data_IF_299167029678
#
_entry.id   IF_299167029678
#
_cell.length_a   1.000
_cell.length_b   1.000
_cell.length_c   1.000
_cell.angle_alpha   90.00
_cell.angle_beta   90.00
_cell.angle_gamma   90.00
#
_symmetry.space_group_name_H-M   'P 1'
#
loop_
_entity.id
_entity.type
_entity.pdbx_description
1 polymer ?
#
# COMPACT_ATOMS: atom_id res chain seq x y z
N UNK A 1 1.28 -3.61 -10.27
CA UNK A 1 1.49 -3.24 -11.83
C UNK A 1 2.93 -1.97 -11.33
N UNK A 2 3.29 -2.35 -12.26
CA UNK A 2 4.41 -1.38 -12.31
C UNK A 2 4.77 -0.04 -12.80
N UNK A 3 6.11 0.88 -12.73
CA UNK A 3 5.27 2.10 -13.54
C UNK A 3 5.95 2.10 -14.88
N UNK A 4 6.50 1.39 -15.00
CA UNK A 4 6.53 0.87 -16.76
C UNK A 4 5.08 0.81 -17.54
N UNK A 5 4.47 -0.62 -16.76
CA UNK A 5 3.29 -1.00 -17.33
C UNK A 5 2.01 0.42 -17.32
N UNK A 6 1.92 0.80 -15.91
CA UNK A 6 1.23 2.04 -15.68
C UNK A 6 1.47 3.08 -16.72
N UNK A 7 2.75 3.55 -17.31
CA UNK A 7 2.81 4.51 -18.82
C UNK A 7 1.96 4.15 -19.81
N UNK A 8 2.13 2.97 -19.91
CA UNK A 8 1.15 2.56 -21.44
C UNK A 8 -0.29 2.23 -20.68
N UNK A 9 -0.83 1.95 -19.62
CA UNK A 9 -2.26 2.34 -19.87
C UNK A 9 -2.46 4.16 -19.46
N UNK A 10 -1.84 4.76 -19.06
CA UNK A 10 -2.49 5.95 -19.06
C UNK A 10 -1.80 6.47 -20.67
N UNK A 11 -0.85 6.62 -21.44
CA UNK A 11 -1.03 6.63 -22.91
C UNK A 11 -2.39 6.68 -23.42
N UNK A 12 -3.15 5.04 -23.16
CA UNK A 12 -4.14 4.81 -24.31
C UNK A 12 -5.24 5.32 -23.06
N UNK A 13 -5.27 5.99 -22.32
CA UNK A 13 -7.04 6.66 -21.63
C UNK A 13 -6.00 7.69 -22.05
N UNK A 14 -5.12 8.48 -22.26
CA UNK A 14 -5.27 9.89 -22.84
C UNK A 14 -5.79 9.29 -24.37
N UNK A 15 -5.19 8.27 -25.26
CA UNK A 15 -5.82 8.65 -25.89
C UNK A 15 -7.00 7.93 -26.39
N UNK A 16 -7.45 7.37 -25.94
CA UNK A 16 -9.12 7.66 -25.49
C UNK A 16 -10.17 8.40 -25.45
N UNK A 17 -9.43 9.12 -24.79
CA UNK A 17 -9.92 10.71 -24.24
C UNK A 17 -10.27 11.53 -25.86
N UNK A 18 -8.86 11.55 -26.48
CA UNK A 18 -8.90 12.32 -27.87
C UNK A 18 -10.30 11.64 -28.49
N UNK A 19 -9.84 10.44 -28.74
CA UNK A 19 -10.87 9.77 -29.72
C UNK A 19 -12.55 10.11 -29.30
N UNK A 20 -12.91 10.39 -27.82
CA UNK A 20 -14.00 10.91 -27.23
C UNK A 20 -14.00 12.47 -27.99
N UNK A 21 -13.31 13.23 -27.69
CA UNK A 21 -13.14 14.20 -28.08
C UNK A 21 -13.64 14.82 -29.37
N UNK A 22 -13.03 13.59 -30.51
CA UNK A 22 -12.97 13.71 -31.39
C UNK A 22 -14.73 13.02 -31.81
N UNK A 23 -15.19 12.37 -31.82
CA UNK A 23 -16.63 11.78 -31.58
C UNK A 23 -17.30 12.55 -31.33
N UNK A 24 -17.78 13.40 -30.17
CA UNK A 24 -18.77 14.04 -29.64
C UNK A 24 -18.13 15.51 -29.00
N UNK A 25 -17.64 16.44 -30.10
CA UNK A 25 -16.85 17.46 -29.57
C UNK A 25 -17.84 18.51 -28.00
N UNK A 26 -19.46 17.98 -28.10
CA UNK A 26 -20.10 18.23 -27.11
C UNK A 26 -20.08 18.10 -26.02
N UNK A 27 -19.99 16.78 -25.93
CA UNK A 27 -20.27 15.59 -25.00
C UNK A 27 -18.84 16.65 -23.29
N UNK A 28 -19.26 16.41 -22.57
CA UNK A 28 -18.06 16.56 -21.18
C UNK A 28 -17.30 15.30 -21.77
N UNK A 29 -15.94 16.09 -21.44
CA UNK A 29 -15.26 15.01 -21.45
C UNK A 29 -14.47 14.65 -19.59
N UNK A 30 -13.89 13.40 -19.27
CA UNK A 30 -13.63 12.89 -18.34
C UNK A 30 -12.95 13.54 -17.17
N UNK A 31 -12.85 14.30 -15.99
CA UNK A 31 -12.20 15.34 -15.42
C UNK A 31 -11.36 14.40 -14.55
N UNK A 32 -9.78 14.48 -13.60
CA UNK A 32 -9.39 14.30 -12.86
C UNK A 32 -8.77 14.92 -11.92
N UNK A 33 -8.78 14.80 -10.72
CA UNK A 33 -8.31 15.52 -9.80
C UNK A 33 -6.78 14.97 -8.95
N UNK A 34 -6.24 14.17 -9.96
CA UNK A 34 -4.91 13.53 -9.62
C UNK A 34 -4.84 12.02 -9.82
N UNK A 35 -3.75 11.35 -8.97
CA UNK A 35 -3.41 10.03 -9.13
C UNK A 35 -1.95 9.59 -8.31
N UNK A 36 -2.38 8.84 -7.68
CA UNK A 36 -0.97 7.83 -6.65
C UNK A 36 -1.37 6.68 -6.89
N UNK A 37 -0.51 6.11 -5.98
CA UNK A 37 -0.11 4.42 -5.89
C UNK A 37 -0.80 3.89 -4.19
N UNK A 38 -1.42 2.62 -4.41
CA UNK A 38 -1.79 2.09 -2.90
C UNK A 38 -1.56 0.64 -3.00
N UNK A 39 -1.07 -0.21 -2.04
CA UNK A 39 -0.54 -1.25 -2.21
C UNK A 39 -0.32 -2.10 -3.94
N UNK A 40 0.33 -1.54 -4.52
CA UNK A 40 1.37 -1.67 -5.95
C UNK A 40 -0.46 -1.67 -6.90
N UNK A 41 -1.64 -0.93 -6.65
CA UNK A 41 -2.48 -0.37 -7.42
C UNK A 41 -2.16 1.06 -7.82
N UNK A 42 -2.77 1.60 -9.35
CA UNK A 42 -2.68 2.85 -9.05
C UNK A 42 -4.48 3.44 -8.85
N UNK A 43 -4.20 4.88 -8.00
CA UNK A 43 -5.58 5.22 -7.69
C UNK A 43 -5.42 6.53 -8.59
N UNK A 44 -6.98 6.77 -9.05
CA UNK A 44 -7.07 7.69 -10.15
C UNK A 44 -8.26 8.58 -9.06
N UNK A 45 -8.33 9.96 -8.70
CA UNK A 45 -8.89 10.96 -8.51
C UNK A 45 -9.67 11.56 -9.65
N UNK A 46 -11.50 10.88 -9.57
CA UNK A 46 -12.41 11.31 -10.45
C UNK A 46 -13.13 12.52 -9.95
N UNK A 47 -13.23 13.48 -10.87
CA UNK A 47 -13.83 14.80 -10.19
C UNK A 47 -15.16 14.69 -9.79
N UNK A 48 -16.10 13.32 -11.05
CA UNK A 48 -17.76 13.20 -11.25
C UNK A 48 -17.35 11.81 -11.37
N UNK A 49 -19.02 11.30 -10.49
CA UNK A 49 -19.74 9.94 -11.13
C UNK A 49 -19.16 9.64 -12.59
N UNK A 50 -19.62 10.59 -13.83
CA UNK A 50 -19.58 10.33 -14.78
C UNK A 50 -18.22 10.20 -15.21
N UNK A 51 -17.16 10.65 -14.79
CA UNK A 51 -15.66 10.52 -15.00
C UNK A 51 -15.35 8.80 -14.30
N UNK A 52 -15.95 8.43 -13.51
CA UNK A 52 -15.55 6.85 -12.83
C UNK A 52 -16.87 6.26 -13.73
N UNK A 53 -17.89 6.35 -14.16
CA UNK A 53 -17.90 5.44 -14.55
C UNK A 53 -17.78 5.26 -16.07
N UNK A 54 -16.86 5.87 -16.74
CA UNK A 54 -16.01 5.96 -18.09
C UNK A 54 -14.93 5.39 -17.65
N UNK A 55 -14.37 5.30 -16.97
CA UNK A 55 -13.22 4.54 -16.48
C UNK A 55 -13.73 2.88 -16.58
N UNK A 56 -14.48 2.38 -15.55
CA UNK A 56 -15.14 1.47 -15.53
C UNK A 56 -15.51 0.79 -16.67
N UNK A 57 -15.90 1.79 -17.59
CA UNK A 57 -16.08 0.70 -18.84
C UNK A 57 -15.31 0.60 -19.74
N UNK A 58 -13.96 2.28 -19.99
CA UNK A 58 -13.38 1.97 -20.87
C UNK A 58 -12.08 1.24 -20.53
N UNK A 59 -11.46 0.99 -18.97
CA UNK A 59 -10.15 0.24 -18.53
C UNK A 59 -10.64 -1.09 -18.86
N UNK A 60 -11.23 -1.96 -19.21
CA UNK A 60 -11.77 -3.33 -19.48
C UNK A 60 -11.25 -3.50 -20.94
N UNK A 61 -11.63 -2.72 -21.92
CA UNK A 61 -11.61 -2.83 -23.67
C UNK A 61 -9.98 -2.34 -23.91
N UNK A 62 -8.98 -2.12 -22.64
CA UNK A 62 -7.57 -1.80 -22.98
C UNK A 62 -6.63 -3.01 -22.82
N UNK A 63 -6.63 -3.86 -24.10
CA UNK A 63 -6.58 -5.07 -24.32
C UNK A 63 -4.85 -5.22 -25.04
N UNK A 64 -4.14 -6.29 -24.42
CA UNK A 64 -2.97 -6.74 -24.88
C UNK A 64 -1.94 -6.02 -24.91
N UNK A 65 -1.87 -5.36 -23.74
CA UNK A 65 -0.61 -3.92 -23.36
C UNK A 65 0.61 -5.04 -22.79
N UNK A 66 0.45 -6.00 -22.47
CA UNK A 66 1.38 -6.89 -22.09
C UNK A 66 1.03 -8.46 -21.86
N UNK A 67 2.13 -9.25 -22.32
CA UNK A 67 1.30 -10.54 -22.05
C UNK A 67 0.61 -11.01 -20.62
N UNK A 68 -0.55 -11.73 -20.37
CA UNK A 68 -1.38 -11.72 -19.31
C UNK A 68 -2.24 -11.03 -18.74
N UNK A 69 -1.97 -9.43 -19.57
CA UNK A 69 -2.75 -8.47 -19.33
C UNK A 69 -4.68 -8.35 -18.99
N UNK A 70 -4.72 -9.03 -17.59
CA UNK A 70 -6.62 -8.40 -17.28
C UNK A 70 -6.43 -7.15 -16.21
N UNK A 71 -7.31 -5.75 -16.45
CA UNK A 71 -7.35 -4.08 -15.95
C UNK A 71 -8.53 -4.84 -15.38
N UNK A 72 -9.06 -3.80 -14.36
CA UNK A 72 -10.34 -3.87 -13.93
C UNK A 72 -10.21 -2.35 -12.92
N UNK A 73 -11.30 -1.40 -12.95
CA UNK A 73 -11.58 -0.64 -11.99
C UNK A 73 -12.62 -1.05 -10.74
N UNK A 74 -11.62 -0.75 -9.61
CA UNK A 74 -12.73 -1.33 -8.32
C UNK A 74 -12.55 0.13 -7.77
N UNK A 75 -13.65 0.12 -6.61
CA UNK A 75 -13.50 1.04 -5.40
C UNK A 75 -12.32 0.92 -4.82
N UNK A 76 -12.23 2.53 -4.22
CA UNK A 76 -10.87 2.22 -3.19
C UNK A 76 -10.72 1.20 -2.02
N UNK A 77 -12.44 1.50 -1.73
CA UNK A 77 -12.74 0.30 -0.08
C UNK A 77 -12.13 -0.93 -0.70
N UNK A 78 -12.83 -1.37 -2.06
CA UNK A 78 -12.36 -3.02 -2.26
C UNK A 78 -11.23 -3.36 -2.74
N UNK A 79 -10.30 -2.29 -2.60
CA UNK A 79 -8.65 -2.32 -2.54
C UNK A 79 -8.33 -3.16 -1.48
N UNK A 80 -7.53 -4.66 -1.16
CA UNK A 80 -7.42 -5.29 0.35
C UNK A 80 -6.77 -4.55 0.46
N UNK A 81 -6.02 -3.94 1.95
CA UNK A 81 -5.51 -4.08 2.76
C UNK A 81 -5.10 -4.87 3.03
N UNK A 82 -3.63 -5.00 2.78
CA UNK A 82 -2.65 -6.22 3.17
C UNK A 82 -2.26 -5.85 4.41
N UNK A 83 -2.23 -6.19 5.81
CA UNK A 83 -1.66 -5.94 6.79
C UNK A 83 -0.08 -5.94 7.10
N UNK A 84 0.58 -5.49 7.31
CA UNK A 84 1.96 -5.22 7.58
C UNK A 84 2.16 -5.27 8.82
N UNK A 85 3.39 -6.05 9.78
CA UNK A 85 3.97 -5.70 11.01
C UNK A 85 5.19 -5.64 10.82
N UNK A 86 5.65 -4.84 12.02
CA UNK A 86 6.99 -4.39 11.84
C UNK A 86 7.35 -4.96 13.46
N UNK A 87 8.56 -6.22 13.05
CA UNK A 87 8.92 -6.44 14.53
C UNK A 87 10.69 -6.39 14.52
N UNK A 88 10.65 -6.07 16.07
CA UNK A 88 12.59 -6.27 16.17
C UNK A 88 12.99 -7.64 16.97
N UNK A 89 13.79 -8.19 15.99
CA UNK A 89 14.35 -9.19 16.45
C UNK A 89 15.66 -8.76 17.26
N UNK A 90 15.81 -9.82 18.56
CA UNK A 90 17.00 -9.14 19.58
C UNK A 90 18.25 -9.62 18.83
N UNK A 91 18.49 -10.17 18.07
CA UNK A 91 20.04 -10.68 17.31
C UNK A 91 19.05 -10.90 15.75
N UNK A 92 20.61 -10.16 15.37
CA UNK A 92 20.47 -10.48 13.96
C UNK A 92 20.67 -11.28 12.86
N UNK A 93 19.68 -11.96 11.98
CA UNK A 93 19.66 -13.20 11.91
C UNK A 93 18.72 -12.78 10.25
N UNK A 94 18.91 -13.80 9.26
CA UNK A 94 18.63 -13.53 7.89
C UNK A 94 16.54 -14.01 8.23
N UNK A 95 16.31 -12.71 7.45
CA UNK A 95 14.86 -12.32 7.73
C UNK A 95 13.90 -13.72 7.76
N UNK A 96 14.13 -14.41 6.50
CA UNK A 96 13.40 -15.93 6.30
C UNK A 96 13.63 -16.88 7.17
N UNK A 97 14.82 -16.62 7.92
CA UNK A 97 15.25 -17.69 8.96
C UNK A 97 14.46 -17.32 10.06
N UNK A 98 14.54 -16.38 10.06
CA UNK A 98 13.64 -15.70 11.64
C UNK A 98 12.06 -15.53 11.67
N UNK A 99 11.73 -15.69 10.42
CA UNK A 99 10.55 -15.76 10.09
C UNK A 99 9.87 -17.82 9.71
N UNK A 100 10.40 -18.47 9.73
CA UNK A 100 10.38 -20.07 9.82
C UNK A 100 10.45 -20.66 11.20
N UNK A 101 10.93 -19.88 12.13
CA UNK A 101 11.22 -19.96 13.24
C UNK A 101 9.75 -19.32 14.12
N UNK A 102 9.57 -18.29 13.89
CA UNK A 102 8.81 -17.52 14.34
C UNK A 102 7.09 -18.39 13.82
N UNK A 103 7.13 -18.79 12.57
CA UNK A 103 6.05 -19.28 12.16
C UNK A 103 5.78 -20.79 12.66
N UNK A 104 7.00 -21.59 13.19
CA UNK A 104 6.65 -23.05 13.96
C UNK A 104 6.45 -22.47 15.41
N UNK A 105 7.50 -21.59 16.02
CA UNK A 105 6.55 -21.55 17.47
C UNK A 105 5.14 -20.99 17.79
N UNK A 106 4.47 -20.59 16.69
CA UNK A 106 3.37 -20.09 17.19
C UNK A 106 2.10 -20.93 16.20
N UNK A 107 1.80 -21.84 16.16
CA UNK A 107 1.12 -22.65 15.32
C UNK A 107 -0.74 -22.27 15.34
N UNK A 108 -0.96 -21.44 16.48
CA UNK A 108 -1.96 -20.59 16.56
C UNK A 108 -2.38 -19.68 16.05
N UNK A 109 -1.52 -19.14 15.60
CA UNK A 109 -1.49 -18.16 13.95
C UNK A 109 -1.39 -18.61 13.18
N UNK A 110 -2.27 -18.00 12.10
CA UNK A 110 -2.15 -18.35 10.62
C UNK A 110 -0.90 -17.82 9.95
N UNK A 111 0.13 -18.29 10.07
CA UNK A 111 1.38 -17.62 9.43
C UNK A 111 1.94 -18.09 8.13
N UNK A 112 1.25 -19.37 7.40
CA UNK A 112 1.81 -19.67 6.38
C UNK A 112 1.79 -18.91 5.41
N UNK A 113 1.48 -17.69 4.83
CA UNK A 113 1.43 -16.62 4.02
C UNK A 113 1.96 -15.63 3.98
N UNK A 114 2.86 -15.47 4.79
CA UNK A 114 3.37 -14.85 5.27
C UNK A 114 4.73 -14.54 4.84
N UNK A 115 5.09 -12.79 4.99
CA UNK A 115 6.43 -12.36 4.21
C UNK A 115 7.16 -11.91 4.82
N UNK A 116 8.60 -11.97 4.42
CA UNK A 116 9.88 -11.07 4.58
C UNK A 116 9.36 -9.79 3.59
N UNK A 117 9.17 -8.76 3.77
CA UNK A 117 8.75 -7.71 3.11
C UNK A 117 10.02 -6.51 3.04
N UNK A 118 11.08 -6.52 4.50
CA UNK A 118 12.21 -5.74 4.26
C UNK A 118 12.87 -6.67 5.93
N UNK A 119 14.23 -6.30 5.77
CA UNK A 119 14.77 -6.49 6.26
C UNK A 119 15.66 -5.57 7.06
N UNK A 120 15.82 -4.33 7.90
CA UNK A 120 17.30 -3.63 7.85
C UNK A 120 17.85 -4.47 8.45
N UNK A 121 18.73 -3.47 8.29
CA UNK A 121 20.26 -3.37 9.15
C UNK A 121 20.38 -3.67 10.29
N UNK A 122 21.53 -4.79 11.31
CA UNK A 122 21.52 -4.71 12.61
C UNK A 122 21.76 -3.51 13.00
N UNK A 123 21.12 -3.27 14.16
CA UNK A 123 21.05 -2.21 15.36
C UNK A 123 22.31 -2.22 15.88
N UNK A 124 23.23 -0.78 15.59
CA UNK A 124 24.18 -0.56 16.65
C UNK A 124 24.37 -0.90 17.58
N UNK A 125 25.02 -1.19 18.39
CA UNK A 125 25.30 -2.18 19.54
C UNK A 125 24.43 -3.42 20.32
N UNK A 126 23.22 -3.46 19.88
CA UNK A 126 22.36 -4.12 20.53
C UNK A 126 22.33 -5.17 19.39
N UNK A 127 23.17 -5.47 18.53
CA UNK A 127 22.67 -6.46 17.52
C UNK A 127 21.57 -7.42 16.63
N UNK A 128 20.27 -6.64 17.23
CA UNK A 128 18.47 -7.00 17.07
C UNK A 128 18.75 -5.96 15.59
N UNK A 129 17.38 -6.75 14.95
CA UNK A 129 17.30 -6.24 13.79
C UNK A 129 15.82 -6.24 13.48
N UNK A 130 15.41 -4.98 12.83
CA UNK A 130 13.73 -5.07 12.46
C UNK A 130 13.59 -5.43 11.24
N UNK A 131 12.84 -5.98 11.28
CA UNK A 131 11.89 -6.95 10.12
C UNK A 131 10.57 -6.35 9.61
N UNK A 132 10.06 -5.79 8.40
CA UNK A 132 8.62 -5.64 8.19
C UNK A 132 7.79 -6.94 7.54
N UNK A 133 6.85 -7.45 7.80
CA UNK A 133 6.46 -8.91 7.67
C UNK A 133 5.15 -7.92 6.80
N UNK A 134 4.68 -8.92 5.98
CA UNK A 134 3.74 -9.42 5.47
C UNK A 134 2.69 -9.85 6.62
N UNK A 135 1.55 -9.80 6.90
CA UNK A 135 0.51 -10.92 7.82
C UNK A 135 -0.48 -10.96 6.80
N UNK A 136 -1.56 -11.97 7.29
CA UNK A 136 -3.13 -11.91 6.86
C UNK A 136 -3.87 -11.35 7.87
N UNK A 137 -5.13 -10.44 7.40
CA UNK A 137 -6.05 -10.24 7.85
C UNK A 137 -6.42 -10.79 9.19
N UNK A 138 -6.51 -12.03 9.17
CA UNK A 138 -6.67 -13.37 10.39
C UNK A 138 -5.77 -13.35 11.56
N UNK A 139 -4.58 -13.03 10.86
CA UNK A 139 -3.53 -13.20 11.99
C UNK A 139 -3.30 -11.80 12.70
N UNK A 140 -3.75 -10.55 12.04
CA UNK A 140 -3.48 -9.34 12.70
C UNK A 140 -4.60 -9.50 13.51
N UNK A 141 -5.94 -9.75 13.45
CA UNK A 141 -6.77 -9.63 14.10
C UNK A 141 -7.04 -10.86 15.61
N UNK A 142 -6.02 -12.00 15.42
CA UNK A 142 -5.91 -12.73 16.59
C UNK A 142 -4.76 -12.08 17.15
N UNK A 143 -3.35 -11.15 17.14
CA UNK A 143 -2.66 -10.72 16.97
C UNK A 143 -2.76 -9.38 18.24
N UNK A 144 -3.53 -8.87 17.53
CA UNK A 144 -4.47 -7.15 18.03
C UNK A 144 -4.69 -7.63 19.69
N UNK A 145 -5.78 -8.45 19.84
CA UNK A 145 -5.85 -8.60 21.53
C UNK A 145 -4.42 -9.00 21.95
N UNK A 146 -3.43 -9.72 21.64
CA UNK A 146 -2.25 -9.73 22.12
C UNK A 146 -1.18 -9.33 22.25
N UNK A 147 -1.43 -7.85 21.82
CA UNK A 147 -0.64 -6.56 21.92
C UNK A 147 0.43 -6.80 20.53
N UNK A 148 0.46 -8.07 19.96
CA UNK A 148 1.26 -8.62 18.92
C UNK A 148 2.25 -9.27 19.53
N UNK A 149 2.26 -9.68 20.43
CA UNK A 149 2.91 -10.65 21.45
C UNK A 149 3.14 -12.12 20.68
N UNK A 150 4.58 -12.81 20.09
CA UNK A 150 4.63 -13.61 19.78
C UNK A 150 5.45 -14.95 20.63
N UNK A 151 5.41 -16.07 20.32
CA UNK A 151 7.06 -16.51 21.12
C UNK A 151 7.93 -16.50 19.32
N UNK A 152 9.07 -16.18 20.28
CA UNK A 152 10.40 -16.60 19.43
C UNK A 152 11.97 -16.95 20.22
N UNK A 153 12.51 -17.62 19.63
CA UNK A 153 13.60 -18.61 20.61
C UNK A 153 13.18 -18.89 21.54
N UNK A 154 13.87 -18.86 22.68
CA UNK A 154 13.47 -18.64 24.38
C UNK A 154 12.69 -18.02 25.01
N UNK A 155 11.83 -16.98 24.59
CA UNK A 155 11.48 -15.74 24.83
C UNK A 155 10.34 -15.16 23.91
N UNK A 156 10.12 -14.01 23.93
CA UNK A 156 8.74 -13.20 23.03
C UNK A 156 9.43 -11.91 21.80
N UNK A 157 8.98 -12.02 20.98
CA UNK A 157 8.90 -10.23 20.07
C UNK A 157 7.43 -9.60 19.75
N UNK A 158 7.32 -8.64 19.72
CA UNK A 158 6.24 -8.17 19.71
C UNK A 158 6.21 -7.76 17.98
N UNK A 159 5.08 -7.99 17.36
CA UNK A 159 4.34 -7.39 16.43
C UNK A 159 4.26 -5.76 16.51
N UNK A 160 4.68 -4.79 15.93
CA UNK A 160 4.01 -3.62 15.95
C UNK A 160 3.02 -3.59 14.44
N UNK A 161 1.60 -3.67 14.68
CA UNK A 161 0.46 -3.72 13.97
C UNK A 161 -0.39 -2.69 14.06
N UNK A 162 -0.66 -1.90 12.46
CA UNK A 162 -1.23 -0.79 11.71
C UNK A 162 -2.33 -0.41 12.93
N UNK A 163 -2.87 -1.19 13.48
CA UNK A 163 -4.20 -1.17 14.20
C UNK A 163 -4.12 -0.73 15.64
N UNK A 164 -3.91 0.43 15.84
CA UNK A 164 -3.84 0.88 17.86
C UNK A 164 -4.82 0.43 18.77
N UNK A 165 -4.18 -0.92 19.73
CA UNK A 165 -5.45 -1.46 20.36
C UNK A 165 -5.33 -0.41 22.06
N UNK A 166 -6.65 -0.60 22.38
CA UNK A 166 -7.49 0.35 22.90
C UNK A 166 -6.85 0.58 24.44
N UNK A 167 -5.69 -0.27 24.58
CA UNK A 167 -5.26 -0.05 25.94
C UNK A 167 -3.56 -0.29 25.63
N UNK A 168 -2.99 -0.06 24.62
CA UNK A 168 -1.84 0.09 24.33
C UNK A 168 -0.57 0.88 24.48
N UNK A 169 -1.21 2.14 24.43
CA UNK A 169 -0.92 3.77 24.22
C UNK A 169 0.06 3.73 22.84
N UNK A 170 -0.67 3.00 22.03
CA UNK A 170 0.65 3.19 20.86
C UNK A 170 2.14 2.15 20.86
N UNK A 171 2.16 1.68 22.13
CA UNK A 171 3.03 1.20 22.05
C UNK A 171 3.76 -0.11 20.98
N UNK A 172 2.98 -0.80 20.44
CA UNK A 172 2.74 -1.91 19.39
C UNK A 172 2.50 -1.46 18.66
N UNK A 173 1.79 -0.08 18.44
CA UNK A 173 0.93 0.08 17.27
C UNK A 173 1.76 0.83 15.82
N UNK A 174 1.84 0.58 14.82
CA UNK A 174 2.35 1.75 13.47
C UNK A 174 1.70 2.91 13.19
N UNK A 175 2.83 3.70 13.07
CA UNK A 175 2.25 4.95 12.85
C UNK A 175 2.01 5.36 11.24
N UNK A 176 0.53 6.06 10.88
CA UNK A 176 0.97 6.16 9.43
C UNK A 176 2.33 6.70 8.82
N UNK A 177 2.16 5.86 7.87
CA UNK A 177 3.52 6.20 6.91
C UNK A 177 5.03 5.40 7.57
N UNK A 178 4.89 4.92 8.37
CA UNK A 178 5.94 4.49 9.33
C UNK A 178 6.43 3.70 8.38
N UNK A 179 5.86 2.33 8.13
CA UNK A 179 5.76 1.38 6.95
C UNK A 179 6.44 1.82 5.84
N UNK A 180 5.95 2.74 5.35
CA UNK A 180 6.50 3.45 4.19
C UNK A 180 7.88 3.94 4.15
N UNK A 181 7.88 4.90 5.10
CA UNK A 181 9.59 5.31 5.70
C UNK A 181 10.17 4.29 5.70
N UNK A 182 10.13 3.06 6.61
CA UNK A 182 11.21 1.99 6.27
C UNK A 182 11.60 1.48 5.47
N UNK A 183 10.45 1.33 4.30
CA UNK A 183 10.59 0.44 2.94
C UNK A 183 11.38 1.40 2.26
N UNK A 184 11.32 3.00 2.44
CA UNK A 184 12.02 4.09 1.25
C UNK A 184 11.43 4.40 0.73
N UNK A 185 9.80 4.10 0.77
CA UNK A 185 9.12 4.76 -0.04
C UNK A 185 8.30 5.63 -0.42
N UNK A 186 8.94 7.15 0.90
CA UNK A 186 8.51 8.30 1.41
C UNK A 186 8.34 9.03 -0.15
N UNK A 187 8.82 8.63 -1.30
CA UNK A 187 8.65 9.44 -2.58
C UNK A 187 7.22 9.42 -2.84
N UNK A 188 6.51 8.50 -2.75
CA UNK A 188 5.71 7.87 -3.40
C UNK A 188 4.21 8.60 -2.66
N UNK A 189 4.38 8.20 -1.93
CA UNK A 189 3.33 8.77 -1.01
C UNK A 189 3.19 10.66 -0.69
N UNK A 190 4.58 11.22 -0.72
CA UNK A 190 4.67 12.27 -0.82
C UNK A 190 4.30 13.07 -1.89
N UNK A 191 4.57 12.25 -3.24
CA UNK A 191 4.11 12.56 -4.37
C UNK A 191 2.23 12.59 -4.52
N UNK A 192 1.47 11.91 -3.68
CA UNK A 192 0.00 11.63 -3.68
C UNK A 192 -0.49 12.64 -2.76
N UNK A 193 0.13 13.27 -1.60
CA UNK A 193 0.03 13.82 -0.93
C UNK A 193 0.12 15.84 -0.89
N UNK A 194 1.13 16.03 -1.94
CA UNK A 194 1.41 17.16 -2.31
C UNK A 194 1.06 17.75 -3.64
N UNK A 195 -0.04 16.86 -4.17
CA UNK A 195 -1.11 17.36 -5.26
C UNK A 195 -1.95 18.09 -4.86
N UNK A 196 -2.12 17.94 -3.58
CA UNK A 196 -3.51 18.41 -2.22
C UNK A 196 -3.16 19.76 -1.81
N UNK A 197 -2.11 20.42 -1.77
CA UNK A 197 -1.36 21.46 -1.65
C UNK A 197 -1.28 22.97 -2.51
N UNK A 198 -2.10 23.00 -3.38
CA UNK A 198 -1.69 24.37 -4.64
C UNK A 198 -2.67 25.39 -3.58
N UNK A 199 -2.28 25.76 -2.71
CA UNK A 199 -2.40 27.40 -1.77
C UNK A 199 -3.35 28.47 -2.72
N UNK A 200 -4.51 28.02 -2.49
CA UNK A 200 -5.51 29.42 -2.35
C UNK A 200 -4.47 30.30 -1.70
N UNK A 201 -4.19 31.98 -2.89
CA UNK A 201 -3.69 33.02 -2.23
C UNK A 201 -3.65 34.10 -3.00
N UNK A 202 -4.75 34.44 -3.20
CA UNK A 202 -4.36 36.07 -3.12
C UNK A 202 -5.07 36.52 -5.01
N UNK A 203 -6.34 36.56 -5.19
CA UNK A 203 -6.92 37.89 -6.16
C UNK A 203 -6.53 38.43 -5.58
N UNK A 204 -6.72 40.16 -6.32
CA UNK A 204 -5.97 41.45 -6.04
C UNK A 204 -6.02 41.97 -7.41
N UNK A 205 -6.95 42.47 -8.32
CA UNK A 205 -6.54 43.68 -9.31
C UNK A 205 -6.54 45.08 -8.52
N UNK A 206 -5.68 45.85 -9.11
CA UNK A 206 -5.97 46.55 -9.43
C UNK A 206 -3.94 47.63 -10.00
#
# INVERSE_FOLDING_TARGET
>A
MTVAQWKLVHAQLVEALFSRMEEDPSAPIPTFDGAGWLNGVKILKCNDDPTRQWLVQKVPLLEALWEGTKLEVVDRELIPSIPKAKVLFHIAVQGERALKLLQRQNPDVPTGDWKVLHAGSPLPNEGGQHVILQISKEAEDILYPKFGKMAWGVGSVYLRLKKRHPEDKDAHTLQAGEVEKDLGLESIVEAAQGLGAGRLGGGGER
#
